data_IF_682218672843
#
_entry.id   IF_682218672843
#
_cell.length_a   1.000
_cell.length_b   1.000
_cell.length_c   1.000
_cell.angle_alpha   90.00
_cell.angle_beta   90.00
_cell.angle_gamma   90.00
#
_symmetry.space_group_name_H-M   'P 1'
#
loop_
_entity.id
_entity.type
_entity.pdbx_description
1 polymer ?
#
# COMPACT_ATOMS: atom_id res chain seq x y z
N UNK A 1 -26.22 10.94 74.75
CA UNK A 1 -25.78 11.39 73.82
C UNK A 1 -23.99 11.40 74.25
N UNK A 2 -23.63 11.82 74.97
CA UNK A 2 -21.97 11.95 74.91
C UNK A 2 -21.75 10.22 74.79
N UNK A 3 -22.12 9.27 75.53
CA UNK A 3 -21.87 8.03 75.59
C UNK A 3 -22.27 7.16 73.96
N UNK A 4 -22.96 8.08 73.06
CA UNK A 4 -23.14 7.64 71.85
C UNK A 4 -21.91 7.85 70.86
N UNK A 5 -21.80 9.72 71.55
CA UNK A 5 -20.83 10.34 70.72
C UNK A 5 -18.98 9.71 70.86
N UNK A 6 -19.34 9.37 71.80
CA UNK A 6 -18.00 8.68 72.08
C UNK A 6 -17.44 7.19 71.60
N UNK A 7 -18.45 6.73 72.18
CA UNK A 7 -18.54 4.87 70.69
C UNK A 7 -18.34 4.98 69.37
N UNK A 8 -19.28 6.12 68.45
CA UNK A 8 -18.92 6.57 67.93
C UNK A 8 -17.46 7.15 66.87
N UNK A 9 -17.21 7.85 68.03
CA UNK A 9 -15.56 8.50 67.55
C UNK A 9 -15.00 7.34 68.02
N UNK A 10 -14.81 6.08 69.00
CA UNK A 10 -14.08 5.13 69.00
C UNK A 10 -14.10 3.88 67.73
N UNK A 11 -15.63 4.07 67.47
CA UNK A 11 -15.54 3.34 66.27
C UNK A 11 -14.73 4.07 65.05
N UNK A 12 -14.92 5.11 64.91
CA UNK A 12 -14.29 5.67 63.36
C UNK A 12 -12.53 5.75 63.87
N UNK A 13 -12.23 6.28 65.32
CA UNK A 13 -10.91 6.29 65.59
C UNK A 13 -10.07 4.72 66.44
N UNK A 14 -10.78 4.10 66.17
CA UNK A 14 -10.07 2.14 66.67
C UNK A 14 -9.47 1.65 66.02
N UNK A 15 -7.72 1.44 66.17
CA UNK A 15 -6.94 1.07 65.62
C UNK A 15 -7.67 -0.37 65.43
N UNK A 16 -8.31 -1.11 64.05
CA UNK A 16 -7.98 -2.27 63.91
C UNK A 16 -7.87 -2.97 65.05
N UNK A 17 -8.35 -4.07 65.87
CA UNK A 17 -8.03 -4.92 66.73
C UNK A 17 -7.27 -6.19 66.00
N UNK A 18 -6.26 -6.84 66.81
CA UNK A 18 -5.44 -7.71 66.15
C UNK A 18 -6.49 -8.69 65.53
N UNK A 19 -7.70 -8.72 66.28
CA UNK A 19 -8.31 -10.47 64.97
C UNK A 19 -8.84 -9.62 64.17
N UNK A 20 -8.84 -8.49 64.04
CA UNK A 20 -9.99 -7.99 62.95
C UNK A 20 -8.83 -7.64 61.97
N UNK A 21 -7.64 -7.24 61.93
CA UNK A 21 -6.57 -6.95 60.83
C UNK A 21 -5.99 -8.69 60.73
N UNK A 22 -6.12 -9.55 61.43
CA UNK A 22 -5.89 -11.15 61.13
C UNK A 22 -6.68 -11.59 60.14
N UNK A 23 -8.73 -11.40 60.48
CA UNK A 23 -9.11 -11.65 59.90
C UNK A 23 -9.48 -10.99 58.21
N UNK A 24 -9.39 -9.57 58.21
CA UNK A 24 -8.84 -9.30 57.15
C UNK A 24 -7.67 -9.66 56.06
N UNK A 25 -6.58 -10.43 56.96
CA UNK A 25 -5.10 -10.82 56.27
C UNK A 25 -5.88 -12.09 55.69
N UNK A 26 -6.45 -13.24 56.01
CA UNK A 26 -6.83 -13.93 56.37
C UNK A 26 -7.55 -14.05 54.66
N UNK A 27 -8.80 -13.45 54.39
CA UNK A 27 -9.74 -12.90 53.75
C UNK A 27 -8.70 -12.41 52.48
N UNK A 28 -7.71 -11.33 52.42
CA UNK A 28 -6.79 -11.15 51.39
C UNK A 28 -6.17 -12.56 50.70
N UNK A 29 -5.79 -13.47 51.78
CA UNK A 29 -4.38 -14.18 51.33
C UNK A 29 -5.65 -15.72 50.63
N UNK A 30 -7.06 -15.55 51.27
CA UNK A 30 -7.87 -16.34 50.17
C UNK A 30 -7.92 -15.60 49.30
N UNK A 31 -8.45 -14.57 49.11
CA UNK A 31 -8.74 -13.77 47.85
C UNK A 31 -7.60 -14.00 46.36
N UNK A 32 -6.13 -13.86 47.10
CA UNK A 32 -4.96 -13.70 46.26
C UNK A 32 -4.63 -15.30 45.68
N UNK A 33 -5.00 -16.36 46.82
CA UNK A 33 -4.67 -17.98 46.36
C UNK A 33 -5.81 -18.35 45.34
N UNK A 34 -7.23 -17.57 45.59
CA UNK A 34 -8.14 -18.03 44.31
C UNK A 34 -7.54 -17.26 42.61
N UNK A 35 -7.38 -15.69 43.31
CA UNK A 35 -6.60 -15.36 41.64
C UNK A 35 -5.55 -15.93 41.38
N UNK A 36 -4.14 -16.16 42.11
CA UNK A 36 -3.05 -17.02 41.87
C UNK A 36 -3.04 -17.99 40.53
N UNK A 37 -3.87 -18.71 40.23
CA UNK A 37 -3.88 -19.89 39.17
C UNK A 37 -4.25 -18.88 37.92
N UNK A 38 -5.03 -18.17 38.37
CA UNK A 38 -5.87 -16.69 37.10
C UNK A 38 -4.55 -16.25 36.06
N UNK A 39 -3.81 -16.00 37.30
CA UNK A 39 -2.26 -14.72 36.87
C UNK A 39 -1.43 -15.83 36.04
N UNK A 40 -0.98 -16.87 36.86
CA UNK A 40 -0.23 -17.94 36.29
C UNK A 40 -0.80 -18.13 35.13
N UNK A 41 -2.04 -18.96 34.80
CA UNK A 41 -2.47 -19.01 33.34
C UNK A 41 -2.04 -17.92 32.45
N UNK A 42 -2.27 -16.57 33.00
CA UNK A 42 -2.43 -15.46 32.04
C UNK A 42 -1.13 -15.61 31.76
N UNK A 43 0.25 -15.36 32.50
CA UNK A 43 1.74 -15.44 31.92
C UNK A 43 1.92 -16.30 31.31
N UNK A 44 1.54 -17.64 31.45
CA UNK A 44 1.80 -18.61 30.14
C UNK A 44 1.66 -17.97 29.25
N UNK A 45 0.18 -17.69 28.88
CA UNK A 45 -0.28 -17.05 27.72
C UNK A 45 0.38 -16.28 27.21
N UNK A 46 0.56 -15.32 27.81
CA UNK A 46 1.46 -14.05 27.61
C UNK A 46 3.00 -14.02 27.32
N UNK A 47 4.21 -15.21 27.90
CA UNK A 47 4.80 -15.53 27.42
C UNK A 47 5.21 -16.56 25.96
N UNK A 48 4.12 -17.42 26.14
CA UNK A 48 4.08 -18.08 24.49
C UNK A 48 3.90 -17.08 23.68
N UNK A 49 3.09 -15.94 23.83
CA UNK A 49 2.88 -14.99 22.40
C UNK A 49 4.25 -14.17 22.70
N UNK A 50 4.64 -13.92 23.52
CA UNK A 50 5.77 -12.74 23.04
C UNK A 50 6.86 -13.91 22.55
N UNK A 51 7.46 -15.09 22.84
CA UNK A 51 7.94 -16.26 22.43
C UNK A 51 7.53 -16.39 20.50
N UNK A 52 6.52 -15.96 20.36
CA UNK A 52 6.09 -16.32 19.11
C UNK A 52 6.22 -14.73 18.17
N UNK A 53 5.99 -13.71 19.04
CA UNK A 53 5.97 -12.63 18.05
C UNK A 53 7.96 -12.03 18.24
N UNK A 54 8.76 -12.93 19.41
CA UNK A 54 10.04 -12.89 19.13
C UNK A 54 10.42 -13.78 17.67
N UNK A 55 10.41 -15.00 17.38
CA UNK A 55 10.36 -15.77 16.19
C UNK A 55 9.80 -15.10 15.19
N UNK A 56 8.86 -14.39 15.09
CA UNK A 56 8.43 -13.64 13.55
C UNK A 56 9.08 -12.70 13.76
N UNK A 57 9.75 -11.69 14.75
CA UNK A 57 10.53 -10.74 14.21
C UNK A 57 12.12 -11.21 13.93
N UNK A 58 12.50 -12.10 14.24
CA UNK A 58 13.98 -12.58 13.87
C UNK A 58 13.73 -13.39 11.89
N UNK A 59 12.44 -13.68 12.05
CA UNK A 59 12.17 -13.94 10.38
C UNK A 59 12.12 -13.19 9.80
N UNK A 60 11.67 -12.07 10.34
CA UNK A 60 11.29 -10.38 9.51
C UNK A 60 12.81 -10.19 9.65
N UNK A 61 13.69 -10.11 10.59
CA UNK A 61 15.34 -9.17 10.19
C UNK A 61 15.89 -9.71 9.06
N UNK A 62 16.06 -11.36 9.38
CA UNK A 62 16.28 -12.16 8.14
C UNK A 62 16.00 -12.00 6.75
N UNK A 63 14.83 -11.47 7.17
CA UNK A 63 14.47 -11.41 5.57
C UNK A 63 15.28 -10.09 4.88
N UNK A 64 15.17 -9.10 6.13
CA UNK A 64 15.61 -8.05 5.46
C UNK A 64 16.80 -7.76 5.60
N UNK A 65 17.54 -8.78 6.18
CA UNK A 65 18.81 -8.65 5.36
C UNK A 65 19.32 -9.43 4.29
N UNK A 66 18.77 -10.43 4.36
CA UNK A 66 18.58 -11.07 2.68
C UNK A 66 18.11 -10.25 1.60
N UNK A 67 17.01 -9.32 1.47
CA UNK A 67 16.79 -8.58 0.85
C UNK A 67 17.64 -7.43 0.39
N UNK A 68 18.38 -7.34 1.81
CA UNK A 68 19.48 -5.90 1.66
C UNK A 68 20.75 -6.25 0.62
N UNK A 69 20.98 -7.84 0.87
CA UNK A 69 21.97 -8.40 0.31
C UNK A 69 21.99 -8.48 -1.37
N UNK A 70 20.99 -9.19 -1.59
CA UNK A 70 20.50 -9.16 -3.28
C UNK A 70 19.84 -8.08 -3.73
N UNK A 71 19.81 -6.27 -3.31
CA UNK A 71 19.68 -5.11 -3.22
C UNK A 71 21.21 -4.73 -3.61
N UNK A 72 22.25 -4.89 -3.19
CA UNK A 72 23.48 -4.83 -3.21
C UNK A 72 23.97 -5.19 -4.27
N UNK A 73 23.29 -6.60 -4.44
CA UNK A 73 24.28 -7.44 -5.62
C UNK A 73 23.23 -6.98 -6.86
N UNK A 74 22.27 -6.36 -6.98
CA UNK A 74 21.43 -6.00 -8.29
C UNK A 74 22.22 -4.47 -8.42
N UNK A 75 22.69 -3.73 -7.20
CA UNK A 75 23.34 -2.30 -7.70
C UNK A 75 24.45 -2.62 -8.40
N UNK A 76 25.42 -3.87 -7.99
CA UNK A 76 26.54 -4.03 -8.60
C UNK A 76 26.48 -4.65 -9.88
N UNK A 77 25.33 -5.38 -10.31
CA UNK A 77 25.44 -5.96 -11.39
C UNK A 77 24.55 -5.27 -12.56
N UNK A 78 23.66 -3.96 -11.63
CA UNK A 78 22.99 -3.03 -12.91
C UNK A 78 24.46 -2.54 -13.48
N UNK A 79 25.53 -1.53 -12.56
CA UNK A 79 25.89 -1.04 -12.78
C UNK A 79 27.16 -1.52 -13.92
N UNK A 80 27.41 -2.30 -13.52
CA UNK A 80 28.19 -3.35 -15.05
C UNK A 80 27.69 -3.44 -16.18
N UNK A 81 25.93 -2.95 -16.25
CA UNK A 81 25.57 -3.03 -17.70
C UNK A 81 25.79 -2.54 -18.26
N UNK A 82 26.48 -2.61 -19.99
CA UNK A 82 26.55 -1.57 -20.72
C UNK A 82 24.84 -0.92 -20.96
N UNK A 83 23.82 -1.42 -20.30
CA UNK A 83 21.66 -0.84 -20.82
C UNK A 83 21.88 -1.01 -19.02
N UNK A 84 22.56 0.22 -18.37
CA UNK A 84 22.10 -0.41 -16.81
C UNK A 84 20.48 0.19 -16.86
N UNK A 85 19.84 -0.67 -16.55
CA UNK A 85 18.52 -1.01 -15.85
C UNK A 85 18.15 0.40 -14.97
N UNK A 86 16.60 1.19 -15.09
CA UNK A 86 16.72 2.19 -14.46
C UNK A 86 15.15 1.99 -14.04
N UNK A 87 15.07 2.03 -12.77
CA UNK A 87 13.98 1.96 -11.95
C UNK A 87 13.17 3.07 -11.64
N UNK A 88 11.64 3.26 -11.99
CA UNK A 88 11.01 4.44 -11.53
C UNK A 88 9.84 3.86 -11.10
N UNK A 89 9.46 4.99 -9.52
CA UNK A 89 8.30 4.57 -8.92
C UNK A 89 7.37 5.79 -9.16
N UNK A 90 6.06 4.71 -9.35
CA UNK A 90 5.13 5.43 -9.75
C UNK A 90 4.01 5.13 -8.45
N UNK A 91 3.81 6.06 -7.78
CA UNK A 91 3.47 6.31 -6.23
C UNK A 91 2.14 6.43 -6.16
N UNK A 92 1.08 5.77 -5.58
CA UNK A 92 -0.34 6.05 -4.84
C UNK A 92 0.00 7.68 -4.66
N UNK A 93 -1.06 8.57 -4.48
CA UNK A 93 -0.37 9.68 -3.00
C UNK A 93 -0.95 8.84 -1.64
N UNK A 94 -1.39 7.85 -1.75
CA UNK A 94 -1.57 7.18 -0.14
C UNK A 94 0.14 6.83 0.34
N UNK A 95 1.40 6.62 -0.87
CA UNK A 95 2.48 6.65 -0.33
C UNK A 95 3.28 7.63 -0.50
N UNK A 96 3.05 8.74 -0.48
CA UNK A 96 3.67 10.17 -1.02
C UNK A 96 3.69 10.48 0.03
N UNK A 97 3.60 10.04 1.74
CA UNK A 97 4.41 10.63 2.37
C UNK A 97 5.79 11.27 2.70
N UNK A 98 6.12 12.51 2.91
CA UNK A 98 7.68 13.27 3.11
C UNK A 98 8.75 11.93 3.33
N UNK A 99 8.42 11.09 3.64
CA UNK A 99 9.39 9.98 4.77
C UNK A 99 9.89 9.18 3.47
N UNK A 100 8.91 8.57 2.73
CA UNK A 100 8.42 7.62 1.33
C UNK A 100 9.42 8.35 0.05
N UNK A 101 9.32 9.67 0.34
CA UNK A 101 9.70 10.22 -1.25
C UNK A 101 11.14 10.62 -0.81
N UNK A 102 11.72 11.01 0.44
CA UNK A 102 13.30 11.08 0.93
C UNK A 102 13.76 10.11 0.68
N UNK A 103 13.32 9.04 1.31
CA UNK A 103 14.13 7.86 1.37
C UNK A 103 14.12 7.03 -0.25
N UNK A 104 13.24 7.01 -0.81
CA UNK A 104 13.30 6.53 -2.42
C UNK A 104 14.65 7.63 -3.17
N UNK A 105 14.59 8.99 -2.92
CA UNK A 105 15.59 9.45 -3.42
C UNK A 105 16.44 9.15 -2.96
N UNK A 106 17.17 8.82 -1.44
CA UNK A 106 18.31 8.59 -0.96
C UNK A 106 18.36 7.37 -1.62
N UNK A 107 18.04 6.13 -2.12
CA UNK A 107 18.11 5.15 -2.63
C UNK A 107 18.34 5.55 -4.12
N UNK A 108 18.02 6.52 -4.73
CA UNK A 108 18.18 6.62 -6.02
C UNK A 108 17.32 6.24 -7.08
N UNK A 109 16.01 6.29 -6.72
CA UNK A 109 14.88 6.05 -7.81
C UNK A 109 14.49 7.40 -8.26
N UNK A 110 14.02 7.35 -9.58
CA UNK A 110 12.97 8.37 -10.08
C UNK A 110 11.19 8.29 -9.50
N UNK A 111 10.65 9.08 -9.10
CA UNK A 111 9.56 8.93 -8.56
C UNK A 111 8.56 10.10 -9.59
N UNK A 112 7.51 9.11 -9.70
CA UNK A 112 5.91 10.35 -10.09
C UNK A 112 5.29 9.61 -8.93
N UNK A 113 4.65 11.14 -8.19
CA UNK A 113 3.50 10.55 -7.30
C UNK A 113 2.28 11.87 -6.83
N UNK A 114 1.57 11.62 -6.67
CA UNK A 114 0.59 12.77 -5.99
C UNK A 114 1.03 13.25 -4.74
N UNK A 115 1.16 14.75 -4.64
CA UNK A 115 1.26 15.71 -3.23
C UNK A 115 -0.03 15.21 -2.80
N UNK A 116 0.48 14.93 -1.05
CA UNK A 116 -0.89 15.12 -0.74
C UNK A 116 -1.29 16.23 0.45
N UNK A 117 -0.31 17.31 0.49
CA UNK A 117 -0.38 18.80 1.18
C UNK A 117 -1.14 19.71 0.66
N UNK A 118 -2.36 20.13 1.33
CA UNK A 118 -3.14 20.82 0.67
C UNK A 118 -2.27 21.96 1.21
N UNK A 119 -1.89 22.48 1.86
CA UNK A 119 -0.68 24.10 2.03
C UNK A 119 0.32 23.87 0.56
N UNK A 120 0.86 22.68 0.28
CA UNK A 120 1.55 23.41 -0.93
C UNK A 120 0.46 23.40 -2.13
N UNK A 121 -0.26 22.57 -2.11
CA UNK A 121 -1.12 22.85 -3.35
C UNK A 121 -2.08 24.42 -3.48
N UNK A 122 -2.71 24.74 -2.23
CA UNK A 122 -3.18 26.11 -1.97
C UNK A 122 -1.83 27.12 -2.59
N UNK A 123 -0.36 26.95 -1.95
CA UNK A 123 0.47 27.98 -2.08
C UNK A 123 0.45 27.88 -3.52
N UNK A 124 0.62 27.28 -4.14
CA UNK A 124 0.49 27.28 -5.72
C UNK A 124 -0.55 27.56 -6.60
N UNK A 125 -1.86 26.99 -6.14
CA UNK A 125 -3.02 28.29 -6.48
C UNK A 125 -3.04 29.65 -6.59
N UNK A 126 -2.09 29.70 -5.32
CA UNK A 126 -2.25 30.91 -5.24
C UNK A 126 -1.13 31.87 -6.17
N UNK A 127 -0.08 31.24 -6.76
CA UNK A 127 0.60 31.61 -7.46
C UNK A 127 0.26 31.81 -9.08
N UNK A 128 -1.02 31.17 -9.25
CA UNK A 128 -1.59 31.11 -10.73
C UNK A 128 -1.72 32.58 -11.28
N UNK A 129 -1.80 32.88 -12.13
CA UNK A 129 -1.99 34.30 -12.58
C UNK A 129 -2.54 34.13 -13.65
N UNK A 130 -3.27 35.17 -14.25
CA UNK A 130 -3.75 34.90 -15.90
C UNK A 130 -3.03 34.44 -17.42
N UNK A 131 -1.80 34.89 -16.44
CA UNK A 131 -0.75 34.67 -17.73
C UNK A 131 -0.15 33.24 -17.37
N UNK A 132 -0.83 32.70 -16.36
CA UNK A 132 0.22 31.40 -16.23
C UNK A 132 -0.96 30.48 -17.39
N UNK A 133 0.25 29.71 -18.50
CA UNK A 133 0.18 28.67 -19.13
C UNK A 133 -0.60 27.40 -18.74
N UNK A 134 -1.60 26.95 -19.10
CA UNK A 134 -1.82 25.73 -18.91
C UNK A 134 -1.90 24.21 -19.87
N UNK A 135 -1.09 23.71 -19.86
CA UNK A 135 -1.34 22.35 -20.48
C UNK A 135 -2.52 21.72 -20.80
N UNK A 136 -3.03 20.93 -21.64
CA UNK A 136 -4.21 20.64 -21.74
C UNK A 136 -3.36 18.90 -22.02
N UNK A 137 -3.87 17.95 -21.28
CA UNK A 137 -3.53 16.58 -21.34
C UNK A 137 -4.32 15.70 -20.96
N UNK A 138 -5.32 15.78 -21.25
CA UNK A 138 -6.43 15.33 -21.18
C UNK A 138 -7.80 15.50 -21.46
N UNK A 139 -8.81 14.68 -21.67
CA UNK A 139 -10.20 15.11 -21.49
C UNK A 139 -10.94 16.46 -21.03
N UNK A 140 -10.63 16.07 -19.61
CA UNK A 140 -10.74 17.05 -18.52
C UNK A 140 -9.94 17.64 -17.56
N UNK A 141 -8.72 17.39 -17.91
CA UNK A 141 -7.48 17.80 -17.19
C UNK A 141 -6.32 18.79 -18.09
N UNK A 142 -5.77 19.59 -17.85
CA UNK A 142 -5.26 20.64 -17.75
C UNK A 142 -3.22 20.95 -16.64
N UNK A 143 -2.37 20.95 -16.96
CA UNK A 143 -1.29 21.12 -16.27
C UNK A 143 -0.41 22.37 -16.69
N UNK A 144 -0.19 22.79 -14.95
CA UNK A 144 1.14 23.18 -15.14
C UNK A 144 1.92 23.50 -14.26
N UNK A 145 3.21 23.88 -14.14
CA UNK A 145 4.42 22.95 -13.68
C UNK A 145 5.65 23.97 -13.43
N UNK A 146 6.39 24.10 -12.55
CA UNK A 146 7.41 24.27 -11.57
C UNK A 146 8.94 23.44 -11.31
N UNK A 147 9.96 23.91 -11.91
CA UNK A 147 10.61 22.70 -12.23
C UNK A 147 11.91 22.93 -11.01
N UNK A 148 12.18 22.01 -10.48
CA UNK A 148 13.36 22.32 -9.08
C UNK A 148 12.68 22.88 -8.19
N UNK A 149 11.43 23.15 -7.90
CA UNK A 149 10.98 23.29 -6.59
C UNK A 149 11.27 23.12 -5.42
N UNK A 150 11.90 24.00 -4.60
CA UNK A 150 11.72 23.29 -2.67
C UNK A 150 10.39 24.70 -2.46
N UNK A 151 9.34 23.38 -2.46
CA UNK A 151 8.29 24.04 -1.72
C UNK A 151 8.18 24.01 -0.27
N UNK A 152 8.50 24.83 0.13
CA UNK A 152 8.77 25.16 2.18
C UNK A 152 9.77 24.23 2.32
N UNK A 153 10.07 24.23 3.75
CA UNK A 153 10.62 23.52 4.50
C UNK A 153 10.41 21.56 4.33
N UNK A 154 8.68 21.85 3.72
CA UNK A 154 8.42 20.13 2.95
C UNK A 154 9.03 19.10 2.52
N UNK A 155 10.14 19.83 2.03
CA UNK A 155 11.14 18.87 0.75
C UNK A 155 12.32 19.57 1.18
N UNK A 156 13.49 17.81 1.86
CA UNK A 156 14.84 18.32 1.94
C UNK A 156 15.01 18.40 0.46
N UNK A 157 14.98 18.13 -0.95
CA UNK A 157 15.65 17.92 -1.90
C UNK A 157 14.46 18.95 -3.08
N UNK A 158 15.17 19.15 -4.06
CA UNK A 158 13.98 20.24 -5.35
C UNK A 158 13.55 19.09 -5.71
N UNK A 159 12.52 19.42 -6.55
CA UNK A 159 11.17 18.49 -7.01
C UNK A 159 10.85 19.18 -8.04
N UNK A 160 10.40 18.58 -8.95
CA UNK A 160 9.44 18.89 -10.19
C UNK A 160 8.08 18.58 -9.42
N UNK A 161 7.56 20.37 -9.83
CA UNK A 161 5.87 20.48 -9.27
C UNK A 161 4.83 20.44 -10.30
N UNK A 162 3.88 19.94 -10.27
CA UNK A 162 2.80 20.44 -10.91
C UNK A 162 1.55 20.45 -10.13
N UNK A 163 0.79 21.39 -10.94
CA UNK A 163 -0.57 21.78 -10.57
C UNK A 163 -1.50 21.02 -11.56
N UNK A 164 -1.85 19.78 -11.38
CA UNK A 164 -3.32 20.01 -11.87
C UNK A 164 -4.12 20.40 -12.12
N UNK A 165 -5.43 20.54 -12.98
CA UNK A 165 -6.82 21.22 -12.74
C UNK A 165 -7.77 20.15 -13.64
N UNK A 166 -8.33 19.57 -12.82
CA UNK A 166 -9.35 18.82 -13.63
C UNK A 166 -11.08 19.66 -13.49
N UNK A 167 -11.50 19.44 -14.87
CA UNK A 167 -12.83 20.32 -15.03
C UNK A 167 -13.64 19.21 -15.07
N UNK A 168 -14.60 18.96 -14.16
CA UNK A 168 -16.25 18.33 -14.49
C UNK A 168 -17.63 18.95 -14.53
N UNK A 169 -17.76 19.37 -15.25
CA UNK A 169 -19.26 20.60 -15.62
C UNK A 169 -18.36 21.86 -14.89
N UNK A 170 -19.01 22.30 -13.92
CA UNK A 170 -18.82 23.66 -13.19
C UNK A 170 -18.31 23.40 -12.18
N UNK A 171 -17.37 22.35 -12.07
CA UNK A 171 -16.71 21.51 -10.94
C UNK A 171 -15.49 21.88 -11.17
N UNK A 172 -14.09 22.59 -10.41
CA UNK A 172 -12.91 22.33 -10.80
C UNK A 172 -12.39 22.26 -9.23
N UNK A 173 -11.54 20.81 -9.42
CA UNK A 173 -10.29 19.98 -8.68
C UNK A 173 -9.00 20.58 -8.87
N UNK A 174 -8.49 20.35 -7.89
CA UNK A 174 -6.58 20.86 -8.11
C UNK A 174 -6.12 19.90 -7.83
N UNK A 175 -5.22 18.98 -7.86
CA UNK A 175 -4.12 18.06 -7.54
C UNK A 175 -2.86 18.33 -7.40
N UNK A 176 -1.95 18.30 -6.91
CA UNK A 176 -0.29 18.18 -6.99
C UNK A 176 0.11 17.07 -7.26
N UNK A 177 1.26 16.84 -8.32
CA UNK A 177 2.07 16.18 -8.75
C UNK A 177 3.14 16.18 -8.43
N UNK A 178 4.15 15.42 -8.16
CA UNK A 178 5.26 15.61 -7.66
C UNK A 178 6.29 14.64 -8.66
N UNK A 179 7.17 15.12 -8.99
CA UNK A 179 8.19 14.04 -9.93
C UNK A 179 9.53 14.53 -9.20
N UNK A 180 10.43 13.70 -9.32
CA UNK A 180 12.19 13.49 -8.99
C UNK A 180 12.59 12.45 -9.56
N UNK A 181 13.79 12.75 -10.58
CA UNK A 181 13.96 12.36 -11.17
C UNK A 181 15.13 12.69 -12.57
N UNK A 182 15.64 12.01 -13.63
CA UNK A 182 16.68 12.81 -14.18
C UNK A 182 16.21 13.05 -15.67
N UNK A 183 14.70 12.90 -15.34
CA UNK A 183 13.91 13.24 -16.49
C UNK A 183 13.40 14.49 -16.64
N UNK A 184 13.61 15.07 -17.80
CA UNK A 184 12.86 17.09 -17.78
C UNK A 184 11.56 16.60 -17.56
N UNK A 185 10.76 16.26 -17.11
CA UNK A 185 9.07 16.45 -17.10
C UNK A 185 8.02 17.73 -17.37
N UNK A 186 8.74 18.94 -16.80
CA UNK A 186 8.31 20.09 -16.99
C UNK A 186 8.26 20.25 -18.48
N UNK A 187 9.23 19.86 -19.25
CA UNK A 187 9.15 20.54 -20.90
C UNK A 187 8.41 19.71 -21.57
N UNK A 188 7.68 18.21 -21.09
CA UNK A 188 6.91 17.41 -21.57
C UNK A 188 5.78 17.35 -20.49
N UNK A 189 4.61 18.11 -20.27
CA UNK A 189 3.54 17.81 -19.42
C UNK A 189 2.87 16.89 -19.43
N UNK A 190 2.86 16.66 -20.84
CA UNK A 190 1.24 15.19 -21.23
C UNK A 190 1.96 14.09 -20.89
N UNK A 191 3.77 13.84 -21.18
CA UNK A 191 4.08 12.37 -20.84
C UNK A 191 4.06 12.90 -19.37
N UNK A 192 4.31 13.60 -18.73
CA UNK A 192 4.06 13.44 -17.01
C UNK A 192 2.81 13.24 -16.63
N UNK A 193 2.25 13.15 -17.36
CA UNK A 193 0.95 13.17 -16.80
C UNK A 193 0.35 11.80 -17.14
N UNK A 194 0.57 11.20 -18.40
CA UNK A 194 0.49 9.66 -18.47
C UNK A 194 1.34 9.02 -17.75
N UNK A 195 2.71 8.85 -17.69
CA UNK A 195 3.66 8.34 -16.85
C UNK A 195 3.45 7.99 -15.45
N UNK A 196 2.56 9.18 -15.00
CA UNK A 196 2.10 9.08 -13.47
C UNK A 196 0.79 7.99 -13.91
N UNK A 197 -0.21 8.79 -14.45
CA UNK A 197 -1.39 7.99 -14.63
C UNK A 197 -0.94 6.30 -15.36
N UNK A 198 -0.38 6.04 -15.87
CA UNK A 198 -0.14 4.74 -16.10
C UNK A 198 0.00 3.61 -14.95
N UNK A 199 -0.26 4.31 -13.31
CA UNK A 199 -0.62 3.27 -12.58
C UNK A 199 -1.90 2.86 -12.65
N UNK A 200 -2.73 4.14 -13.09
CA UNK A 200 -4.50 2.92 -13.04
C UNK A 200 -4.22 1.56 -13.98
N UNK A 201 -3.47 1.31 -14.87
CA UNK A 201 -2.98 -0.58 -15.35
C UNK A 201 -3.18 -1.20 -14.19
N UNK A 202 -2.19 -1.02 -12.81
CA UNK A 202 -2.13 -2.01 -12.05
C UNK A 202 -3.46 -1.93 -11.07
N UNK A 203 -4.21 -0.75 -11.08
CA UNK A 203 -5.54 -0.88 -9.97
C UNK A 203 -6.56 -1.63 -11.04
N UNK A 204 -6.75 -1.58 -12.45
CA UNK A 204 -7.33 -2.03 -12.91
C UNK A 204 -6.93 -3.88 -12.89
N UNK A 205 -5.97 -4.24 -12.98
CA UNK A 205 -5.07 -5.16 -12.99
C UNK A 205 -5.93 -6.01 -11.83
N UNK A 206 -5.66 -5.21 -10.68
CA UNK A 206 -5.81 -5.75 -10.00
C UNK A 206 -7.28 -6.05 -8.99
N UNK A 207 -8.24 -5.41 -9.67
CA UNK A 207 -9.82 -4.65 -10.11
C UNK A 207 -9.65 -6.43 -10.93
N UNK A 208 -9.25 -6.68 -11.80
CA UNK A 208 -9.12 -7.94 -13.12
C UNK A 208 -9.37 -8.87 -12.13
N UNK A 209 -8.08 -9.27 -11.31
CA UNK A 209 -7.49 -10.14 -10.75
C UNK A 209 -8.87 -10.27 -9.69
N UNK A 210 -9.34 -9.98 -8.77
CA UNK A 210 -10.34 -9.77 -7.74
C UNK A 210 -11.77 -10.50 -8.40
N UNK A 211 -12.49 -9.60 -9.47
CA UNK A 211 -13.20 -9.73 -10.24
C UNK A 211 -13.41 -10.96 -11.61
N UNK A 212 -12.40 -11.11 -12.13
CA UNK A 212 -12.67 -12.71 -13.27
C UNK A 212 -11.47 -13.77 -12.76
N UNK A 213 -10.72 -13.50 -11.98
CA UNK A 213 -9.92 -14.44 -11.11
C UNK A 213 -10.44 -15.15 -10.00
N UNK A 214 -11.17 -14.36 -9.25
CA UNK A 214 -11.09 -14.81 -7.95
C UNK A 214 -10.41 -14.55 -6.96
N UNK A 215 -9.52 -13.88 -6.99
CA UNK A 215 -8.58 -13.55 -5.93
C UNK A 215 -8.96 -13.07 -4.52
N UNK A 216 -10.10 -12.70 -4.49
CA UNK A 216 -10.81 -12.13 -3.45
C UNK A 216 -11.67 -13.46 -2.64
N UNK A 217 -11.83 -14.61 -3.59
CA UNK A 217 -12.75 -15.60 -2.76
C UNK A 217 -11.91 -16.26 -2.35
N UNK A 218 -10.26 -16.45 -1.29
CA UNK A 218 -9.63 -17.36 -1.57
C UNK A 218 -10.16 -18.11 0.04
N UNK A 219 -10.69 -19.29 -0.67
CA UNK A 219 -11.16 -20.50 0.59
C UNK A 219 -9.99 -21.35 0.90
N UNK A 220 -8.73 -21.13 0.27
CA UNK A 220 -7.62 -22.08 1.52
C UNK A 220 -7.08 -21.01 2.42
N UNK A 221 -6.81 -21.78 3.22
CA UNK A 221 -5.98 -21.60 5.20
C UNK A 221 -4.73 -21.46 5.03
N UNK A 222 -4.14 -22.57 4.35
CA UNK A 222 -2.22 -22.44 3.98
C UNK A 222 -1.94 -21.04 3.25
N UNK A 223 -0.71 -20.54 3.55
CA UNK A 223 -0.31 -19.51 3.44
C UNK A 223 0.46 -20.18 1.88
N UNK A 224 0.81 -21.29 2.13
CA UNK A 224 1.41 -21.81 0.48
C UNK A 224 0.55 -22.15 -0.52
N UNK A 225 -0.56 -22.48 0.02
CA UNK A 225 -1.93 -22.48 -1.14
C UNK A 225 -2.19 -21.34 -1.60
N UNK A 226 -2.18 -20.00 -0.41
CA UNK A 226 -2.73 -18.58 -0.61
C UNK A 226 -1.61 -18.18 -2.10
N UNK A 227 -0.60 -18.24 -1.80
CA UNK A 227 1.07 -17.99 -2.88
C UNK A 227 0.38 -18.85 -4.05
N UNK A 228 0.30 -20.23 -4.02
CA UNK A 228 -0.05 -20.83 -5.31
C UNK A 228 -1.22 -19.84 -6.43
N UNK A 229 -2.44 -19.74 -5.54
CA UNK A 229 -3.78 -19.66 -6.01
C UNK A 229 -3.28 -18.12 -6.65
N UNK A 230 -3.00 -17.06 -5.96
CA UNK A 230 -2.10 -15.97 -6.60
C UNK A 230 -1.39 -16.59 -7.73
N UNK A 231 -0.30 -17.15 -7.50
CA UNK A 231 0.67 -17.20 -8.85
C UNK A 231 -0.20 -17.86 -10.00
N UNK A 232 -0.96 -18.82 -9.91
CA UNK A 232 -1.74 -19.69 -11.15
C UNK A 232 -3.18 -18.17 -11.44
N UNK A 233 -3.34 -17.73 -10.98
CA UNK A 233 -4.31 -16.19 -10.85
C UNK A 233 -3.57 -15.32 -11.84
N UNK A 234 -2.43 -14.70 -11.38
CA UNK A 234 -1.41 -14.09 -12.52
C UNK A 234 -0.86 -14.86 -13.93
N UNK A 235 -0.97 -16.05 -14.25
CA UNK A 235 -0.48 -17.05 -14.62
C UNK A 235 -1.73 -16.82 -15.95
N UNK A 236 -3.02 -17.24 -15.32
CA UNK A 236 -4.25 -17.22 -16.01
C UNK A 236 -4.35 -16.02 -16.89
N UNK A 237 -4.25 -14.82 -15.77
CA UNK A 237 -4.10 -13.43 -16.61
C UNK A 237 -3.66 -13.26 -17.53
N UNK A 238 -1.93 -13.27 -17.54
CA UNK A 238 -1.03 -13.39 -18.43
C UNK A 238 -1.59 -14.21 -20.07
N UNK A 239 -1.88 -15.27 -19.74
CA UNK A 239 -2.34 -16.16 -20.67
C UNK A 239 -3.45 -15.43 -21.53
N UNK A 240 -4.19 -15.06 -20.47
CA UNK A 240 -5.42 -14.54 -21.52
C UNK A 240 -4.98 -13.00 -22.45
N UNK A 241 -4.06 -12.52 -21.79
CA UNK A 241 -3.89 -11.17 -22.50
C UNK A 241 -3.05 -11.30 -23.44
N UNK A 242 -2.29 -12.53 -23.20
CA UNK A 242 -1.14 -13.32 -24.35
C UNK A 242 -2.01 -13.34 -25.64
N UNK A 243 -2.81 -14.82 -25.39
CA UNK A 243 -4.16 -15.28 -26.45
C UNK A 243 -4.97 -14.15 -26.80
N UNK A 244 -5.46 -12.57 -26.30
CA UNK A 244 -6.24 -11.86 -26.76
C UNK A 244 -5.12 -10.95 -27.94
N UNK A 245 -3.86 -10.80 -27.63
CA UNK A 245 -2.85 -10.06 -28.43
C UNK A 245 -2.62 -11.12 -29.45
N UNK A 246 -2.34 -12.36 -29.01
CA UNK A 246 -1.93 -13.33 -30.45
C UNK A 246 -3.27 -13.29 -31.53
N UNK A 247 -4.53 -13.31 -31.04
CA UNK A 247 -5.50 -13.85 -31.90
C UNK A 247 -6.07 -12.32 -32.73
N UNK A 248 -5.65 -10.71 -32.00
CA UNK A 248 -5.24 -9.87 -32.85
C UNK A 248 -4.33 -10.06 -33.89
N UNK A 249 -3.50 -10.37 -33.56
CA UNK A 249 -2.14 -10.43 -34.59
C UNK A 249 -2.95 -11.25 -35.85
N UNK A 250 -3.31 -12.47 -35.24
CA UNK A 250 -3.22 -13.54 -36.52
C UNK A 250 -4.94 -14.10 -37.28
N UNK A 251 -5.72 -12.96 -36.69
CA UNK A 251 -7.26 -13.07 -37.14
C UNK A 251 -7.63 -11.97 -38.16
N UNK A 252 -7.75 -13.09 -39.34
CA UNK A 252 -8.07 -12.78 -40.65
C UNK A 252 -9.35 -11.61 -40.79
N UNK A 253 -10.04 -11.79 -40.25
CA UNK A 253 -11.20 -11.20 -40.44
C UNK A 253 -12.56 -11.37 -39.41
N UNK A 254 -12.20 -11.37 -37.90
CA UNK A 254 -13.16 -10.95 -36.77
C UNK A 254 -12.78 -9.83 -36.20
N UNK A 255 -13.46 -9.16 -35.60
CA UNK A 255 -13.62 -8.15 -34.85
C UNK A 255 -13.38 -9.02 -33.47
N UNK A 256 -12.72 -9.14 -33.14
CA UNK A 256 -11.97 -9.56 -31.85
C UNK A 256 -12.59 -8.34 -30.66
N UNK A 257 -13.66 -8.56 -29.81
CA UNK A 257 -13.76 -7.53 -28.91
C UNK A 257 -12.34 -7.31 -28.32
N UNK A 258 -11.93 -6.21 -28.41
CA UNK A 258 -10.73 -6.14 -27.40
C UNK A 258 -10.64 -5.29 -26.46
N UNK A 259 -12.35 -5.45 -25.88
CA UNK A 259 -12.49 -4.66 -24.39
C UNK A 259 -12.43 -5.10 -23.50
N UNK A 260 -12.25 -5.89 -22.69
CA UNK A 260 -11.81 -6.60 -21.72
C UNK A 260 -11.45 -7.90 -21.54
N UNK A 261 -10.27 -8.56 -20.54
CA UNK A 261 -10.04 -9.40 -20.18
C UNK A 261 -11.66 -10.28 -19.60
N UNK A 262 -11.99 -9.28 -19.18
CA UNK A 262 -13.62 -10.20 -18.24
C UNK A 262 -14.42 -10.95 -19.55
N UNK A 263 -14.74 -9.87 -20.72
CA UNK A 263 -15.51 -10.45 -21.74
C UNK A 263 -14.87 -11.52 -22.28
N UNK A 264 -13.69 -11.32 -22.78
CA UNK A 264 -12.76 -12.94 -23.22
C UNK A 264 -13.38 -14.20 -22.22
N UNK A 265 -12.81 -13.55 -21.25
CA UNK A 265 -12.96 -14.97 -20.16
C UNK A 265 -14.76 -15.29 -20.34
N UNK A 266 -15.49 -14.49 -20.16
CA UNK A 266 -16.98 -15.28 -20.90
C UNK A 266 -17.21 -15.59 -22.23
N UNK A 267 -16.60 -14.83 -22.72
CA UNK A 267 -17.04 -15.29 -24.50
C UNK A 267 -16.21 -16.84 -24.73
N UNK A 268 -14.85 -17.04 -24.27
CA UNK A 268 -14.00 -18.33 -23.88
C UNK A 268 -14.84 -19.16 -23.09
N UNK A 269 -15.25 -19.27 -22.38
CA UNK A 269 -15.84 -20.04 -21.57
C UNK A 269 -17.55 -20.41 -22.21
N UNK A 270 -17.96 -20.03 -23.25
CA UNK A 270 -19.04 -20.48 -23.46
C UNK A 270 -19.12 -21.01 -25.34
N UNK A 271 -17.84 -20.63 -25.61
CA UNK A 271 -17.31 -20.79 -27.00
C UNK A 271 -17.10 -22.66 -26.79
N UNK A 272 -17.65 -23.24 -27.69
CA UNK A 272 -17.41 -24.67 -28.12
C UNK A 272 -16.16 -24.58 -28.94
N UNK A 273 -15.42 -24.92 -28.99
CA UNK A 273 -13.73 -25.28 -29.43
C UNK A 273 -13.68 -27.27 -29.61
N UNK A 274 -13.16 -27.14 -31.17
CA UNK A 274 -12.61 -28.29 -31.42
C UNK A 274 -10.91 -28.36 -31.72
N UNK A 275 -10.73 -29.39 -31.01
CA UNK A 275 -9.09 -29.86 -30.72
C UNK A 275 -8.70 -30.75 -32.04
N UNK A 276 -7.86 -30.11 -32.97
CA UNK A 276 -7.88 -30.88 -34.44
C UNK A 276 -6.23 -31.39 -33.89
N UNK A 277 -5.72 -32.78 -33.60
CA UNK A 277 -4.35 -33.30 -33.59
C UNK A 277 -3.91 -33.33 -35.40
N UNK A 278 -3.37 -32.75 -35.76
CA UNK A 278 -2.46 -33.10 -36.71
C UNK A 278 -0.91 -33.39 -36.56
N UNK A 279 -0.78 -34.65 -36.65
CA UNK A 279 0.71 -35.18 -36.57
C UNK A 279 0.81 -35.05 -35.18
N UNK A 280 2.14 -34.23 -34.63
CA UNK A 280 2.48 -34.12 -33.39
C UNK A 280 1.93 -32.70 -32.97
N UNK A 281 1.20 -32.15 -33.56
CA UNK A 281 1.08 -30.77 -33.24
C UNK A 281 -0.43 -31.09 -32.72
N UNK A 282 -0.92 -30.42 -31.60
CA UNK A 282 -2.22 -30.28 -30.93
C UNK A 282 -2.99 -28.93 -31.55
#
# INVERSE_FOLDING_TARGET
EVRTLTADYERQNRRPTAHFQLTRAKRKVATYTKRLPLVQKALEVAERRLARHEAQYDEAKALVERLQAHYQQLLADNAANPNPIRAVFRLDGGFASRENIHWLIEIGYDIYTRGRSPTVRDALSGAVTPQTTWVRVGSNASLTAWANTTVGDYFAYPLDVALAKYQTGSSVRRALLLHYGRTEVTADLDGWFHMYNGRQTIEAGIKEGKNVFQMHHLKVRSPHALLLQEHMACFAANFVRFAAHWLTLNAQSATIPTDSVKQMVQVSAHTSAWVLRQGDVW
#
